data_IF_594537401251
#
_entry.id   IF_594537401251
#
_cell.length_a   1.000
_cell.length_b   1.000
_cell.length_c   1.000
_cell.angle_alpha   90.00
_cell.angle_beta   90.00
_cell.angle_gamma   90.00
#
_symmetry.space_group_name_H-M   'P 1'
#
loop_
_entity.id
_entity.type
_entity.pdbx_description
1 polymer ?
#
# COMPACT_ATOMS: atom_id res chain seq x y z
N UNK A 1 15.96 4.42 -27.74
CA UNK A 1 16.87 4.00 -27.03
C UNK A 1 15.90 3.91 -25.54
N UNK A 2 15.86 2.50 -25.50
CA UNK A 2 14.61 1.94 -23.91
C UNK A 2 16.36 1.92 -23.01
N UNK A 3 16.24 2.62 -21.57
CA UNK A 3 17.23 2.19 -20.68
C UNK A 3 16.37 1.67 -19.44
N UNK A 4 16.30 0.72 -19.40
CA UNK A 4 15.31 0.72 -17.77
C UNK A 4 16.18 0.14 -16.91
N UNK A 5 15.57 0.49 -15.70
CA UNK A 5 16.04 0.98 -14.08
C UNK A 5 16.12 -0.59 -13.83
N UNK A 6 17.22 -1.11 -13.32
CA UNK A 6 16.87 -2.30 -13.03
C UNK A 6 16.35 -2.86 -11.84
N UNK A 7 16.11 -1.74 -10.92
CA UNK A 7 15.15 -1.44 -9.32
C UNK A 7 13.82 -1.47 -9.55
N UNK A 8 13.35 -0.82 -11.27
CA UNK A 8 11.71 -0.52 -11.16
C UNK A 8 11.30 -1.39 -12.14
N UNK A 9 9.89 -2.30 -11.44
CA UNK A 9 9.11 -3.43 -11.72
C UNK A 9 9.13 -2.93 -12.93
N UNK A 10 8.24 -2.25 -13.48
CA UNK A 10 8.13 -1.66 -14.88
C UNK A 10 9.30 -2.07 -16.07
N UNK A 11 10.12 -0.86 -15.52
CA UNK A 11 11.46 -1.03 -16.42
C UNK A 11 11.92 -2.81 -16.46
N UNK A 12 12.21 -2.77 -15.65
CA UNK A 12 12.37 -4.81 -15.59
C UNK A 12 11.92 -5.44 -16.09
N UNK A 13 10.11 -5.40 -16.54
CA UNK A 13 9.21 -6.13 -16.99
C UNK A 13 9.39 -5.20 -18.66
N UNK A 14 9.24 -4.13 -19.08
CA UNK A 14 9.62 -4.00 -20.33
C UNK A 14 10.95 -4.00 -20.43
N UNK A 15 11.84 -4.08 -20.35
CA UNK A 15 13.69 -4.05 -20.31
C UNK A 15 13.58 -6.13 -20.85
N UNK A 16 12.75 -6.99 -19.91
CA UNK A 16 12.59 -8.06 -19.86
C UNK A 16 11.89 -8.50 -21.78
N UNK A 17 10.39 -7.53 -21.75
CA UNK A 17 9.59 -8.23 -23.02
C UNK A 17 9.38 -6.75 -23.76
N UNK A 18 10.77 -6.67 -24.66
CA UNK A 18 10.59 -5.06 -25.17
C UNK A 18 9.80 -5.07 -26.32
N UNK A 19 9.22 -6.33 -26.79
CA UNK A 19 8.15 -6.36 -27.60
C UNK A 19 6.94 -5.62 -27.17
N UNK A 20 6.30 -5.68 -26.19
CA UNK A 20 5.23 -5.45 -25.50
C UNK A 20 5.41 -4.18 -25.08
N UNK A 21 6.13 -3.12 -25.29
CA UNK A 21 6.35 -1.78 -25.47
C UNK A 21 6.02 -1.36 -27.10
N UNK A 22 6.23 -1.61 -28.03
CA UNK A 22 5.89 -1.62 -29.32
C UNK A 22 4.33 -2.11 -29.96
N UNK A 23 4.09 -3.40 -29.46
CA UNK A 23 2.96 -4.36 -29.56
C UNK A 23 2.02 -4.46 -28.80
N UNK A 24 2.19 -4.22 -27.57
CA UNK A 24 1.09 -4.01 -26.25
C UNK A 24 -0.17 -3.25 -26.24
N UNK A 25 -1.21 -3.68 -26.02
CA UNK A 25 -2.45 -2.80 -26.04
C UNK A 25 -1.98 -1.58 -25.02
N UNK A 26 -2.26 -0.24 -25.03
CA UNK A 26 -2.24 0.93 -24.12
C UNK A 26 -3.22 0.48 -22.14
N UNK A 27 -2.34 0.73 -21.81
CA UNK A 27 -3.22 0.79 -20.29
C UNK A 27 -4.20 1.27 -20.45
N UNK A 28 -5.52 1.00 -19.82
CA UNK A 28 -6.46 1.94 -19.46
C UNK A 28 -6.60 2.99 -18.71
N UNK A 29 -6.73 3.89 -18.94
CA UNK A 29 -6.74 5.08 -18.01
C UNK A 29 -8.33 5.10 -17.33
N UNK A 30 -8.41 5.18 -15.62
CA UNK A 30 -9.39 5.26 -14.58
C UNK A 30 -9.43 6.75 -14.89
N UNK A 31 -10.44 6.72 -14.68
CA UNK A 31 -11.54 8.37 -14.40
C UNK A 31 -12.44 8.16 -14.23
N UNK A 32 -13.32 8.16 -12.87
CA UNK A 32 -14.07 8.06 -12.43
C UNK A 32 -14.93 9.47 -11.83
N UNK A 33 -15.58 10.24 -12.90
CA UNK A 33 -16.21 11.78 -13.00
C UNK A 33 -17.19 11.84 -12.31
N UNK A 34 -17.75 10.60 -11.47
CA UNK A 34 -19.07 11.00 -10.92
C UNK A 34 -18.43 10.97 -9.19
N UNK A 35 -17.29 11.31 -8.48
CA UNK A 35 -17.11 11.22 -7.09
C UNK A 35 -17.38 12.31 -6.55
N UNK A 36 -17.97 12.43 -5.64
CA UNK A 36 -18.58 13.56 -5.09
C UNK A 36 -17.24 14.30 -4.65
N UNK A 37 -16.36 14.45 -4.33
CA UNK A 37 -15.20 15.34 -4.16
C UNK A 37 -14.68 16.09 -5.13
N UNK A 38 -14.32 14.94 -6.31
CA UNK A 38 -13.68 15.85 -7.10
C UNK A 38 -14.58 16.32 -8.40
N UNK A 39 -16.11 15.93 -8.06
CA UNK A 39 -16.91 16.21 -9.02
C UNK A 39 -17.66 17.97 -8.72
N UNK A 40 -17.54 18.08 -7.34
CA UNK A 40 -18.03 19.37 -5.90
C UNK A 40 -16.74 20.38 -6.68
N UNK A 41 -15.27 20.01 -6.76
CA UNK A 41 -14.21 20.26 -7.20
C UNK A 41 -14.33 21.30 -8.88
N UNK A 42 -14.56 20.24 -9.63
CA UNK A 42 -14.58 20.40 -11.17
C UNK A 42 -16.11 21.65 -11.46
N UNK A 43 -16.90 21.13 -10.59
CA UNK A 43 -18.22 21.83 -10.78
C UNK A 43 -17.90 23.52 -10.26
N UNK A 44 -16.80 23.75 -9.09
CA UNK A 44 -16.68 25.50 -9.00
C UNK A 44 -15.46 25.75 -9.29
N UNK A 45 -14.58 24.94 -10.24
CA UNK A 45 -14.00 25.40 -11.04
C UNK A 45 -14.39 25.65 -12.91
N UNK A 46 -14.99 25.00 -12.70
CA UNK A 46 -16.12 25.64 -14.07
C UNK A 46 -17.09 26.33 -13.69
N UNK A 47 -17.62 26.63 -12.87
CA UNK A 47 -18.70 27.86 -12.50
C UNK A 47 -17.68 29.28 -12.40
N UNK A 48 -16.37 28.98 -11.73
CA UNK A 48 -15.65 30.30 -11.73
C UNK A 48 -14.61 30.96 -13.39
N UNK A 49 -15.10 29.51 -14.19
CA UNK A 49 -13.94 30.16 -15.54
C UNK A 49 -15.68 30.52 -16.46
N UNK A 50 -16.36 30.02 -15.92
CA UNK A 50 -17.54 30.54 -17.14
C UNK A 50 -18.94 30.27 -16.17
N UNK A 51 -20.05 31.31 -16.71
CA UNK A 51 -21.27 30.69 -15.95
C UNK A 51 -21.78 29.55 -16.67
N UNK A 52 -22.48 28.61 -15.80
CA UNK A 52 -22.88 27.10 -16.34
C UNK A 52 -24.47 27.11 -16.46
N UNK A 53 -25.43 26.94 -17.33
CA UNK A 53 -26.39 26.99 -17.24
C UNK A 53 -26.96 25.95 -16.70
N UNK A 54 -27.73 26.20 -16.03
CA UNK A 54 -28.67 25.21 -14.89
C UNK A 54 -29.40 23.60 -15.07
N UNK A 55 -30.01 24.41 -16.68
CA UNK A 55 -30.19 22.92 -17.72
C UNK A 55 -28.94 22.03 -18.17
N UNK A 56 -28.19 22.69 -18.35
CA UNK A 56 -27.06 21.62 -19.08
C UNK A 56 -25.64 20.99 -17.48
N UNK A 57 -26.69 21.25 -16.65
CA UNK A 57 -25.49 20.32 -15.36
C UNK A 57 -25.40 19.25 -15.76
N UNK A 58 -26.63 18.63 -15.81
CA UNK A 58 -26.54 17.05 -15.83
C UNK A 58 -26.00 16.32 -17.36
N UNK A 59 -25.93 17.38 -18.12
CA UNK A 59 -25.38 17.17 -19.56
C UNK A 59 -24.17 17.03 -19.77
N UNK A 60 -23.39 18.16 -19.03
CA UNK A 60 -21.91 18.05 -18.55
C UNK A 60 -21.41 17.53 -17.95
N UNK A 61 -21.71 17.31 -16.53
CA UNK A 61 -20.82 16.81 -14.93
C UNK A 61 -21.90 15.40 -15.18
N UNK A 62 -22.56 14.80 -15.59
CA UNK A 62 -23.23 13.76 -15.52
C UNK A 62 -25.01 13.81 -13.79
N UNK A 63 -25.35 12.48 -14.45
CA UNK A 63 -26.90 12.03 -13.56
C UNK A 63 -26.51 12.83 -11.84
N UNK A 64 -25.36 12.41 -10.98
CA UNK A 64 -25.13 12.81 -10.16
C UNK A 64 -24.55 14.61 -9.09
N UNK A 65 -24.69 15.36 -10.70
CA UNK A 65 -24.14 16.49 -10.57
C UNK A 65 -24.92 17.72 -9.93
N UNK A 66 -26.38 17.29 -10.04
CA UNK A 66 -27.61 17.98 -9.46
C UNK A 66 -27.38 17.86 -8.19
N UNK A 67 -27.45 16.88 -7.02
CA UNK A 67 -27.28 17.02 -5.91
C UNK A 67 -25.79 17.32 -5.28
N UNK A 68 -25.17 17.52 -6.37
CA UNK A 68 -23.92 18.29 -5.34
C UNK A 68 -24.19 19.32 -6.03
N UNK A 69 -24.24 20.53 -6.91
CA UNK A 69 -24.95 21.65 -6.88
C UNK A 69 -25.69 22.17 -6.19
N UNK A 70 -26.67 21.59 -5.82
CA UNK A 70 -27.85 21.62 -4.34
C UNK A 70 -26.61 21.72 -2.76
N UNK A 71 -25.76 21.20 -3.13
CA UNK A 71 -25.19 20.75 -1.76
C UNK A 71 -24.10 22.36 -1.51
N UNK A 72 -23.62 22.55 -2.86
CA UNK A 72 -22.73 23.86 -2.99
C UNK A 72 -23.41 25.16 -2.87
N UNK A 73 -24.52 24.96 -3.26
CA UNK A 73 -25.77 26.08 -2.96
C UNK A 73 -25.73 26.38 -1.81
N UNK A 74 -25.95 25.20 -0.95
CA UNK A 74 -26.04 25.18 0.60
C UNK A 74 -25.35 25.82 1.31
N UNK A 75 -24.42 25.35 0.30
CA UNK A 75 -22.46 25.98 1.36
C UNK A 75 -22.37 26.90 0.87
N UNK A 76 -22.93 28.03 0.04
CA UNK A 76 -22.60 29.28 -0.37
C UNK A 76 -20.90 29.33 -1.32
N UNK A 77 -20.48 27.74 -1.76
CA UNK A 77 -19.83 27.93 -2.58
C UNK A 77 -20.18 27.86 -3.96
N UNK A 78 -21.07 27.79 -4.39
CA UNK A 78 -21.92 28.09 -5.61
C UNK A 78 -23.24 29.26 -5.44
N UNK A 79 -23.21 30.19 -6.44
CA UNK A 79 -24.72 30.96 -6.61
C UNK A 79 -25.18 30.66 -8.12
N UNK A 80 -26.29 31.35 -7.73
CA UNK A 80 -27.49 31.14 -8.99
C UNK A 80 -27.59 32.78 -9.23
N UNK A 81 -27.06 33.07 -10.60
CA UNK A 81 -27.55 34.43 -11.16
C UNK A 81 -29.10 34.63 -11.55
N UNK A 82 -29.64 35.53 -10.54
CA UNK A 82 -31.31 35.50 -10.30
C UNK A 82 -31.88 36.52 -11.95
N UNK A 83 -31.16 36.34 -12.78
CA UNK A 83 -31.69 36.75 -13.97
C UNK A 83 -31.67 35.85 -14.99
N UNK A 84 -30.81 34.82 -15.30
CA UNK A 84 -30.22 34.45 -16.46
C UNK A 84 -30.45 32.65 -15.74
N UNK A 85 -30.65 32.32 -14.87
CA UNK A 85 -30.52 31.14 -13.30
C UNK A 85 -29.18 30.80 -13.59
N UNK A 86 -28.31 31.02 -14.07
CA UNK A 86 -27.13 30.08 -14.10
C UNK A 86 -26.55 29.60 -12.92
N UNK A 87 -25.47 28.91 -13.35
CA UNK A 87 -24.43 28.47 -11.64
C UNK A 87 -23.14 29.57 -11.69
N UNK A 88 -22.49 30.53 -10.59
CA UNK A 88 -21.16 30.89 -10.84
C UNK A 88 -20.62 30.93 -9.66
N UNK A 89 -19.78 31.10 -9.25
CA UNK A 89 -18.93 31.46 -8.39
C UNK A 89 -18.18 32.65 -8.12
N UNK A 90 -17.74 33.53 -6.93
CA UNK A 90 -16.54 34.59 -7.52
C UNK A 90 -15.38 34.05 -6.67
N UNK A 91 -15.14 32.41 -5.87
CA UNK A 91 -13.80 31.92 -5.38
C UNK A 91 -13.11 32.05 -6.68
N UNK A 92 -11.59 31.35 -6.32
CA UNK A 92 -10.88 31.23 -7.51
C UNK A 92 -10.25 29.72 -6.96
N UNK A 93 -11.01 28.65 -7.34
CA UNK A 93 -10.75 27.11 -6.56
C UNK A 93 -9.70 26.22 -7.00
N UNK A 94 -9.09 27.00 -8.13
CA UNK A 94 -8.12 26.37 -9.04
C UNK A 94 -6.66 26.50 -7.89
N UNK A 95 -7.05 27.64 -7.32
CA UNK A 95 -5.80 27.92 -6.65
C UNK A 95 -5.55 26.82 -5.45
N UNK A 96 -6.61 25.84 -5.23
CA UNK A 96 -6.58 24.68 -3.69
C UNK A 96 -7.04 23.46 -4.17
N UNK A 97 -7.06 22.88 -6.13
CA UNK A 97 -6.95 22.18 -6.71
C UNK A 97 -6.05 21.62 -6.89
N UNK A 98 -5.29 20.28 -6.94
CA UNK A 98 -4.14 19.47 -7.39
C UNK A 98 -4.70 18.20 -7.99
N UNK A 99 -4.06 18.26 -9.71
CA UNK A 99 -4.38 17.39 -10.42
C UNK A 99 -4.37 15.83 -10.04
N UNK A 100 -3.29 15.96 -9.39
CA UNK A 100 -2.43 14.60 -8.50
C UNK A 100 -3.11 14.39 -7.71
N UNK A 101 -3.35 14.56 -6.87
CA UNK A 101 -4.17 14.34 -5.52
C UNK A 101 -5.22 15.36 -4.93
N UNK A 102 -6.31 15.15 -5.61
CA UNK A 102 -7.32 16.07 -5.36
C UNK A 102 -7.54 16.32 -3.59
N UNK A 103 -6.81 15.16 -2.90
CA UNK A 103 -7.74 15.48 -1.35
C UNK A 103 -6.41 15.26 -0.43
N UNK A 104 -5.07 14.52 -0.87
CA UNK A 104 -4.36 14.63 0.26
C UNK A 104 -3.51 15.94 0.65
N UNK A 105 -4.07 16.80 1.88
CA UNK A 105 -3.12 17.66 2.28
C UNK A 105 -1.61 17.37 2.29
N UNK A 106 -0.98 18.07 1.84
CA UNK A 106 0.85 17.64 1.82
C UNK A 106 1.32 18.27 2.67
N UNK A 107 3.13 18.18 3.31
CA UNK A 107 3.46 18.66 4.24
C UNK A 107 4.70 19.31 3.41
N UNK A 108 4.80 20.15 3.18
CA UNK A 108 6.62 21.04 2.74
C UNK A 108 7.80 20.31 3.98
N UNK A 109 8.51 19.63 3.62
CA UNK A 109 9.67 20.00 4.16
C UNK A 109 10.47 21.15 4.14
N UNK A 110 10.98 21.83 5.45
CA UNK A 110 12.02 22.85 5.14
C UNK A 110 13.13 22.52 5.97
N UNK A 111 14.52 22.74 5.33
CA UNK A 111 15.71 22.94 6.24
C UNK A 111 15.53 24.03 7.49
N UNK A 112 15.21 23.95 8.82
CA UNK A 112 15.07 24.50 9.85
C UNK A 112 16.35 25.34 10.51
N UNK A 113 17.39 25.63 9.52
CA UNK A 113 18.56 26.39 9.52
C UNK A 113 18.04 27.57 8.37
N UNK A 114 18.06 27.24 7.05
CA UNK A 114 18.08 27.55 6.12
C UNK A 114 16.39 28.53 5.92
N UNK A 115 15.71 27.53 5.94
CA UNK A 115 13.97 27.84 5.72
C UNK A 115 14.13 27.30 4.26
N UNK A 116 15.02 26.84 3.82
CA UNK A 116 15.20 26.50 2.20
C UNK A 116 13.91 25.09 1.94
N UNK A 117 13.42 25.20 1.01
CA UNK A 117 12.49 23.87 0.99
C UNK A 117 13.10 23.05 0.76
N UNK A 118 12.78 21.28 0.94
CA UNK A 118 13.74 20.28 0.91
C UNK A 118 12.57 19.61 -0.59
N UNK A 119 11.54 19.28 0.45
CA UNK A 119 10.98 18.03 -0.28
C UNK A 119 9.01 17.97 0.27
N UNK A 120 8.47 17.57 -0.84
CA UNK A 120 7.31 17.66 -0.04
C UNK A 120 6.31 16.53 -0.32
N UNK A 121 6.04 15.72 0.82
CA UNK A 121 5.33 14.37 1.51
C UNK A 121 3.58 14.49 1.71
N UNK A 122 3.07 13.55 1.17
CA UNK A 122 2.29 13.24 1.87
C UNK A 122 1.28 13.86 3.03
N UNK A 123 0.37 14.02 3.52
CA UNK A 123 -0.18 14.10 5.03
C UNK A 123 0.35 13.00 5.76
N UNK A 124 -0.11 11.52 5.28
CA UNK A 124 0.22 10.73 5.80
C UNK A 124 1.70 9.98 5.97
N UNK A 125 2.36 9.99 4.77
CA UNK A 125 3.76 10.09 4.99
C UNK A 125 4.80 10.78 5.92
N UNK A 126 4.36 12.01 6.39
CA UNK A 126 4.38 13.39 6.76
C UNK A 126 4.23 12.51 8.68
N UNK A 127 2.87 11.77 8.73
CA UNK A 127 2.91 11.78 10.05
C UNK A 127 3.75 10.28 10.55
N UNK A 128 4.05 9.55 9.08
CA UNK A 128 5.35 8.36 9.58
C UNK A 128 6.48 8.46 9.66
N UNK A 129 6.78 9.62 9.08
CA UNK A 129 8.48 9.72 8.68
C UNK A 129 8.97 11.30 9.54
N UNK A 130 8.16 12.26 9.31
CA UNK A 130 8.37 13.59 9.82
C UNK A 130 7.76 13.93 11.26
N UNK A 131 7.16 13.41 12.19
CA UNK A 131 6.85 13.57 13.20
C UNK A 131 7.96 14.01 14.18
N UNK A 132 7.70 14.81 15.34
CA UNK A 132 8.60 15.43 16.48
C UNK A 132 9.64 14.38 16.52
N UNK A 133 10.82 14.56 16.30
CA UNK A 133 12.27 13.80 17.02
C UNK A 133 12.50 12.54 15.89
N UNK A 134 11.41 12.39 14.24
CA UNK A 134 11.92 11.59 13.82
C UNK A 134 13.08 11.41 13.11
N UNK A 135 13.72 10.57 12.85
CA UNK A 135 15.47 10.57 11.48
C UNK A 135 14.88 10.27 10.76
N UNK A 136 15.00 11.33 9.72
CA UNK A 136 14.64 11.52 8.14
C UNK A 136 16.03 11.11 7.25
N UNK A 137 15.35 10.40 6.33
CA UNK A 137 16.71 10.31 5.38
C UNK A 137 16.49 10.44 3.45
N UNK A 138 16.92 11.66 3.31
CA UNK A 138 16.81 12.53 1.85
C UNK A 138 17.99 11.53 1.05
N UNK A 139 17.86 11.42 -0.55
CA UNK A 139 18.61 11.03 -1.14
C UNK A 139 18.96 12.99 -1.75
N UNK A 140 20.25 12.99 -1.24
CA UNK A 140 20.63 14.47 -2.32
C UNK A 140 20.72 14.09 -4.05
N UNK A 141 21.08 15.64 -4.60
CA UNK A 141 20.85 15.60 -5.72
C UNK A 141 22.21 14.51 -6.54
N UNK A 142 23.39 14.35 -5.70
CA UNK A 142 24.34 14.18 -5.95
C UNK A 142 24.58 12.61 -5.61
N UNK A 143 23.27 11.72 -4.93
CA UNK A 143 23.11 10.29 -4.79
C UNK A 143 23.56 10.00 -3.69
N UNK A 144 24.14 10.55 -2.53
CA UNK A 144 24.25 10.60 -0.94
C UNK A 144 23.19 10.59 -0.06
N UNK A 145 22.68 9.83 1.28
CA UNK A 145 22.22 10.15 1.75
C UNK A 145 22.13 11.42 2.82
N UNK A 146 21.27 11.80 2.88
CA UNK A 146 21.70 13.17 4.08
C UNK A 146 20.72 12.61 5.02
N UNK A 147 21.09 12.62 6.39
CA UNK A 147 20.16 12.69 7.31
C UNK A 147 19.55 13.95 7.75
N UNK A 148 18.51 13.85 8.68
CA UNK A 148 18.02 14.68 8.87
C UNK A 148 17.10 14.18 10.72
N UNK A 149 16.90 15.26 11.26
CA UNK A 149 16.16 15.20 12.63
C UNK A 149 14.96 16.02 12.44
N UNK A 150 13.97 15.92 12.69
CA UNK A 150 12.45 16.78 12.40
C UNK A 150 12.38 17.44 13.90
N UNK A 151 12.36 18.35 13.45
CA UNK A 151 12.48 19.16 14.97
C UNK A 151 10.47 19.54 15.30
N UNK A 152 9.90 19.24 14.39
CA UNK A 152 8.73 20.13 14.68
C UNK A 152 7.29 19.72 13.33
N UNK A 153 6.43 18.97 13.69
CA UNK A 153 5.34 18.98 11.97
C UNK A 153 4.64 19.82 12.44
N UNK A 154 4.38 21.06 11.33
CA UNK A 154 2.80 21.94 11.99
C UNK A 154 1.99 21.89 11.11
N UNK A 155 0.97 21.65 11.46
CA UNK A 155 -0.45 21.56 10.42
C UNK A 155 -1.27 22.49 9.94
N UNK A 156 -0.97 23.27 10.55
CA UNK A 156 -1.79 24.75 10.13
C UNK A 156 -1.03 25.13 9.31
N UNK A 157 0.48 25.23 8.97
CA UNK A 157 1.08 25.79 8.10
C UNK A 157 1.41 25.26 6.88
N UNK A 158 1.52 23.40 6.94
CA UNK A 158 1.31 22.58 6.31
C UNK A 158 3.26 22.34 5.91
N UNK A 159 3.48 22.56 7.62
CA UNK A 159 4.87 21.97 7.04
C UNK A 159 5.85 21.57 8.33
N UNK A 160 7.27 20.85 7.92
CA UNK A 160 7.92 19.99 8.45
C UNK A 160 9.47 20.67 8.89
N UNK A 161 9.97 21.17 10.02
CA UNK A 161 11.01 21.70 10.23
C UNK A 161 12.11 20.55 10.42
N UNK A 162 13.07 20.27 9.56
CA UNK A 162 14.03 19.32 9.28
C UNK A 162 15.15 19.75 9.85
N UNK A 163 16.21 19.62 10.55
CA UNK A 163 17.45 19.91 10.88
C UNK A 163 18.69 18.96 10.65
N UNK A 164 19.67 19.18 10.18
CA UNK A 164 20.71 18.39 9.14
C UNK A 164 21.46 17.46 10.31
N UNK A 165 21.56 16.18 10.08
CA UNK A 165 22.71 15.59 11.05
C UNK A 165 24.03 15.13 9.74
N UNK A 166 24.91 15.70 10.70
CA UNK A 166 26.45 15.38 9.88
C UNK A 166 26.97 13.65 9.65
N UNK A 167 26.31 13.09 10.35
CA UNK A 167 26.55 11.51 10.38
C UNK A 167 25.47 10.83 10.29
N UNK A 168 25.90 9.29 9.79
CA UNK A 168 24.54 8.61 9.67
C UNK A 168 24.17 8.47 11.40
N UNK A 169 23.39 8.51 11.81
CA UNK A 169 22.71 8.49 12.81
C UNK A 169 22.72 6.32 13.28
N UNK A 170 23.11 6.15 14.83
CA UNK A 170 23.00 4.85 14.87
C UNK A 170 21.61 4.62 15.39
N UNK A 171 20.58 5.01 16.02
CA UNK A 171 19.28 4.94 16.26
C UNK A 171 18.30 5.42 14.94
N UNK A 172 17.25 4.68 14.76
CA UNK A 172 16.79 5.25 13.74
C UNK A 172 15.03 5.52 14.33
N UNK A 173 14.16 6.18 13.63
CA UNK A 173 12.78 6.21 13.71
C UNK A 173 11.95 5.06 13.22
N UNK A 174 11.41 4.20 14.01
CA UNK A 174 9.73 3.49 13.49
C UNK A 174 8.54 4.24 13.47
N UNK A 175 7.58 4.46 12.59
CA UNK A 175 6.39 4.76 13.55
C UNK A 175 5.55 3.50 13.80
N UNK A 176 4.63 2.98 14.45
CA UNK A 176 3.66 2.58 14.68
C UNK A 176 2.17 3.32 14.62
N UNK A 177 1.84 2.31 13.34
CA UNK A 177 0.78 2.67 13.35
C UNK A 177 -0.53 1.58 13.53
N UNK A 178 -1.77 2.20 13.07
CA UNK A 178 -2.92 1.02 13.29
C UNK A 178 -3.88 1.43 11.98
N UNK A 179 -4.32 0.14 11.51
CA UNK A 179 -5.78 1.17 10.30
C UNK A 179 -6.82 0.48 10.92
N UNK A 180 -7.71 1.10 10.37
CA UNK A 180 -8.85 0.59 10.32
C UNK A 180 -9.79 0.55 8.87
N UNK A 181 -10.40 -0.23 9.15
CA UNK A 181 -10.72 -0.31 7.46
C UNK A 181 -12.63 -0.86 7.83
N UNK A 182 -13.08 0.16 7.98
CA UNK A 182 -15.08 0.10 8.13
C UNK A 182 -15.92 -0.18 6.62
N UNK A 183 -16.30 -1.33 6.55
CA UNK A 183 -17.46 -1.29 5.25
C UNK A 183 -18.28 -0.75 5.25
N UNK A 184 -19.09 0.58 4.31
CA UNK A 184 -20.40 0.93 4.32
C UNK A 184 -21.05 -0.17 3.15
N UNK A 185 -21.21 0.50 2.26
CA UNK A 185 -22.65 0.19 1.79
C UNK A 185 -21.73 -0.58 0.22
N UNK A 186 -22.18 -2.05 -0.25
CA UNK A 186 -21.82 -2.51 -1.44
C UNK A 186 -21.74 -2.28 -2.41
N UNK A 187 -20.50 -1.92 -3.46
CA UNK A 187 -20.26 -1.32 -4.53
C UNK A 187 -21.05 -2.11 -5.75
N UNK A 188 -20.54 -3.90 -5.69
CA UNK A 188 -21.14 -4.69 -6.45
C UNK A 188 -21.34 -6.17 -5.74
N UNK A 189 -22.35 -6.98 -6.59
CA UNK A 189 -22.50 -8.07 -5.80
C UNK A 189 -21.36 -8.77 -5.34
N UNK A 190 -21.25 -9.57 -4.28
CA UNK A 190 -20.29 -10.62 -4.28
C UNK A 190 -19.55 -11.34 -5.32
N UNK A 191 -18.81 -11.82 -5.31
CA UNK A 191 -18.31 -13.00 -6.53
C UNK A 191 -17.25 -13.64 -5.76
N UNK A 192 -17.37 -14.82 -6.43
CA UNK A 192 -16.64 -16.53 -6.24
C UNK A 192 -15.37 -15.70 -7.74
N UNK A 193 -14.27 -16.52 -6.85
CA UNK A 193 -13.12 -16.64 -7.59
C UNK A 193 -13.19 -18.72 -7.47
N UNK A 194 -13.32 -19.01 -8.68
CA UNK A 194 -12.52 -20.52 -8.19
C UNK A 194 -10.75 -20.99 -8.61
N UNK A 195 -10.67 -21.60 -7.65
CA UNK A 195 -8.88 -21.89 -8.20
C UNK A 195 -9.06 -22.83 -8.32
N UNK A 196 -7.53 -23.20 -9.22
CA UNK A 196 -6.99 -24.17 -9.92
C UNK A 196 -6.63 -25.46 -8.75
N UNK A 197 -7.43 -25.69 -7.82
CA UNK A 197 -7.24 -26.33 -6.08
C UNK A 197 -8.75 -27.08 -6.03
N UNK A 198 -8.00 -28.01 -5.29
CA UNK A 198 -9.95 -28.74 -4.80
C UNK A 198 -10.61 -28.29 -4.25
N UNK A 199 -11.81 -27.61 -4.76
CA UNK A 199 -13.39 -26.88 -3.96
C UNK A 199 -12.45 -25.28 -3.28
N UNK A 200 -11.19 -25.00 -3.60
CA UNK A 200 -11.17 -23.95 -3.27
C UNK A 200 -11.65 -22.96 -3.88
N UNK A 201 -11.71 -21.45 -3.20
CA UNK A 201 -12.32 -20.54 -3.35
C UNK A 201 -11.79 -18.96 -3.39
N UNK A 202 -11.80 -17.76 -3.47
CA UNK A 202 -12.21 -16.43 -3.11
C UNK A 202 -13.36 -16.30 -3.19
N UNK A 203 -13.18 -15.34 -2.28
CA UNK A 203 -14.51 -14.09 -2.25
C UNK A 203 -14.36 -12.83 -2.46
N UNK A 204 -14.86 -12.29 -3.69
CA UNK A 204 -14.53 -10.44 -3.62
C UNK A 204 -15.22 -10.09 -3.28
N UNK A 205 -15.37 -8.81 -2.67
CA UNK A 205 -16.54 -8.01 -1.86
C UNK A 205 -16.04 -6.73 -2.44
N UNK A 206 -16.74 -5.86 -3.50
CA UNK A 206 -16.91 -4.39 -3.50
C UNK A 206 -17.32 -3.76 -2.67
N UNK A 207 -17.03 -2.74 -2.25
CA UNK A 207 -17.76 -1.98 -1.02
C UNK A 207 -16.93 -0.07 -0.76
N UNK A 208 -17.95 0.71 -0.52
CA UNK A 208 -17.27 1.74 0.13
C UNK A 208 -16.85 1.67 1.54
N UNK A 209 -15.99 2.18 1.81
CA UNK A 209 -15.45 2.15 3.15
C UNK A 209 -15.05 3.12 3.82
N UNK A 210 -14.87 3.44 5.29
CA UNK A 210 -14.10 4.29 5.91
C UNK A 210 -12.83 3.61 6.03
N UNK A 211 -11.71 4.70 6.12
CA UNK A 211 -10.27 4.35 5.56
C UNK A 211 -10.00 5.25 7.00
N UNK A 212 -9.47 4.38 8.29
CA UNK A 212 -8.68 5.72 9.22
C UNK A 212 -7.24 5.03 9.17
N UNK A 213 -6.37 5.70 9.31
CA UNK A 213 -5.29 5.26 9.78
C UNK A 213 -4.88 6.29 11.12
N UNK A 214 -3.69 5.66 12.09
CA UNK A 214 -3.75 6.05 13.11
C UNK A 214 -2.07 5.80 13.36
N UNK A 215 -1.53 6.79 13.42
CA UNK A 215 0.11 6.63 13.47
C UNK A 215 0.08 7.04 15.38
N UNK A 216 0.36 6.05 16.06
CA UNK A 216 0.23 6.29 17.44
C UNK A 216 1.08 6.80 18.53
N UNK A 217 2.38 6.41 17.79
CA UNK A 217 3.87 6.58 18.41
C UNK A 217 4.91 6.07 17.54
N UNK A 218 6.46 5.49 18.30
CA UNK A 218 7.00 5.51 17.25
C UNK A 218 8.26 4.68 17.79
N UNK A 219 8.86 3.37 17.47
CA UNK A 219 10.28 2.47 17.94
C UNK A 219 11.50 3.35 17.98
N UNK A 220 11.80 3.35 18.72
CA UNK A 220 13.66 3.94 18.62
C UNK A 220 14.51 2.62 18.27
N UNK A 221 15.07 2.04 17.19
CA UNK A 221 15.38 1.05 16.53
C UNK A 221 16.73 1.32 16.31
N UNK A 222 17.83 -0.29 16.83
CA UNK A 222 19.44 0.37 16.05
C UNK A 222 19.23 -1.30 15.47
N UNK A 223 20.54 -1.09 14.64
CA UNK A 223 21.12 -2.65 14.03
C UNK A 223 22.23 -2.91 15.09
N UNK A 224 22.03 -4.26 15.32
CA UNK A 224 23.42 -4.69 16.54
C UNK A 224 23.90 -5.90 15.97
N UNK A 225 25.15 -6.30 16.14
CA UNK A 225 25.50 -7.37 15.92
C UNK A 225 25.57 -8.73 17.32
N UNK A 226 24.94 -9.32 17.79
CA UNK A 226 25.01 -10.38 18.52
C UNK A 226 24.78 -11.60 18.43
N UNK A 227 25.10 -12.55 19.33
CA UNK A 227 24.85 -14.27 19.21
C UNK A 227 23.17 -14.19 19.13
N UNK A 228 22.68 -14.99 18.14
CA UNK A 228 21.55 -15.00 18.31
C UNK A 228 20.86 -17.00 17.62
N UNK A 229 19.88 -17.19 18.49
CA UNK A 229 19.36 -19.01 17.91
C UNK A 229 19.57 -18.89 16.33
N UNK A 230 20.27 -19.76 15.75
CA UNK A 230 20.12 -20.07 13.78
C UNK A 230 19.13 -21.27 13.82
N UNK A 231 18.06 -21.26 14.91
CA UNK A 231 17.39 -22.49 14.12
C UNK A 231 15.64 -21.86 14.14
N UNK A 232 15.61 -21.88 13.25
CA UNK A 232 14.52 -21.24 12.65
C UNK A 232 12.42 -21.65 13.35
N UNK A 233 12.53 -22.62 13.41
CA UNK A 233 11.60 -22.83 14.55
C UNK A 233 11.44 -23.26 15.69
N UNK A 234 12.60 -22.31 16.52
CA UNK A 234 12.68 -22.38 17.59
C UNK A 234 12.34 -20.56 18.38
N UNK A 235 11.26 -20.61 19.70
CA UNK A 235 10.67 -19.63 20.08
C UNK A 235 11.84 -18.44 20.13
N UNK A 236 13.15 -18.88 20.90
CA UNK A 236 14.06 -17.72 20.65
C UNK A 236 14.95 -16.91 19.27
N UNK A 237 14.70 -17.80 18.16
CA UNK A 237 14.92 -17.50 17.31
C UNK A 237 15.08 -15.87 16.90
N UNK A 238 16.28 -15.77 16.50
CA UNK A 238 16.94 -14.26 16.34
C UNK A 238 16.96 -13.58 17.45
N UNK A 239 16.46 -13.87 18.47
CA UNK A 239 16.60 -13.11 19.75
C UNK A 239 17.95 -13.27 20.55
N UNK A 240 18.36 -12.19 21.40
CA UNK A 240 20.27 -11.92 21.98
C UNK A 240 20.06 -13.17 22.50
N UNK A 241 21.35 -13.36 22.49
CA UNK A 241 21.84 -14.55 23.82
C UNK A 241 23.28 -14.34 23.72
N UNK A 242 23.29 -14.63 25.25
CA UNK A 242 25.09 -14.76 26.05
C UNK A 242 25.96 -16.40 25.52
N UNK A 243 25.09 -17.36 25.18
CA UNK A 243 25.08 -18.49 24.99
C UNK A 243 26.20 -19.33 23.23
N UNK A 244 26.62 -20.15 23.23
CA UNK A 244 27.05 -20.50 22.44
C UNK A 244 25.88 -21.72 21.68
N UNK A 245 25.16 -22.33 22.73
CA UNK A 245 23.86 -23.22 22.56
C UNK A 245 22.47 -22.59 23.24
N UNK A 246 21.42 -22.40 21.96
CA UNK A 246 20.42 -21.75 22.42
C UNK A 246 19.30 -22.69 23.66
N UNK A 247 19.40 -22.29 24.95
CA UNK A 247 18.34 -22.46 26.15
C UNK A 247 17.29 -23.47 25.67
N UNK A 248 16.70 -23.00 24.38
CA UNK A 248 15.38 -23.03 24.37
C UNK A 248 15.37 -24.73 23.69
N UNK A 249 16.32 -24.73 22.24
CA UNK A 249 16.25 -25.76 21.76
C UNK A 249 17.35 -26.51 21.67
N UNK A 250 18.54 -26.21 22.11
CA UNK A 250 19.42 -26.97 22.74
C UNK A 250 20.48 -27.14 21.15
N UNK A 251 20.18 -25.90 20.49
CA UNK A 251 20.93 -26.10 18.78
C UNK A 251 21.97 -24.77 18.95
N UNK A 252 22.90 -25.16 17.91
CA UNK A 252 24.10 -23.87 17.85
C UNK A 252 23.72 -22.58 17.71
N UNK A 253 23.90 -21.59 18.50
CA UNK A 253 23.79 -19.91 17.94
C UNK A 253 24.44 -19.21 17.19
N UNK A 254 24.52 -18.74 16.65
CA UNK A 254 25.50 -17.65 15.51
C UNK A 254 25.38 -16.50 15.24
N UNK A 255 26.35 -15.65 15.23
CA UNK A 255 26.64 -14.22 15.04
C UNK A 255 25.22 -13.70 13.78
N UNK A 256 24.46 -12.67 14.29
CA UNK A 256 23.78 -12.51 13.11
C UNK A 256 23.32 -10.64 13.54
N UNK A 257 23.36 -10.05 12.62
CA UNK A 257 23.03 -8.52 12.56
C UNK A 257 21.36 -8.96 12.73
N UNK A 258 20.63 -8.03 14.46
CA UNK A 258 19.23 -8.14 14.44
C UNK A 258 19.28 -6.54 14.44
N UNK A 259 17.72 -6.04 14.47
CA UNK A 259 17.19 -4.83 14.70
C UNK A 259 17.19 -4.89 16.45
N UNK A 260 17.07 -3.85 17.30
CA UNK A 260 16.69 -3.93 18.17
C UNK A 260 15.80 -2.53 18.35
N UNK A 261 14.89 -2.65 19.37
CA UNK A 261 13.74 -2.05 20.01
C UNK A 261 14.46 -1.51 21.16
N UNK A 262 15.39 -0.31 21.16
CA UNK A 262 15.86 1.12 22.25
C UNK A 262 14.90 1.54 22.82
N UNK A 263 13.68 1.72 22.45
CA UNK A 263 12.48 2.38 23.03
C UNK A 263 11.23 2.53 22.08
N UNK A 264 10.18 2.44 23.45
CA UNK A 264 9.21 2.76 22.46
C UNK A 264 8.80 4.36 22.80
N UNK A 265 8.16 5.32 22.09
CA UNK A 265 7.33 6.19 22.71
C UNK A 265 6.00 6.46 21.70
N UNK A 266 5.05 7.00 22.98
CA UNK A 266 3.53 7.32 22.32
C UNK A 266 3.42 8.52 21.99
N UNK A 267 2.73 8.60 21.20
CA UNK A 267 2.13 10.51 21.43
C UNK A 267 1.19 10.22 22.22
N UNK A 268 0.91 11.90 22.57
CA UNK A 268 0.07 12.47 23.43
C UNK A 268 -1.59 12.26 22.69
N UNK A 269 -1.14 12.82 21.03
CA UNK A 269 -2.33 12.43 20.12
C UNK A 269 -2.23 11.50 19.25
N UNK A 270 -2.63 10.74 18.95
CA UNK A 270 -2.36 9.88 17.71
C UNK A 270 -2.58 10.39 16.38
N UNK A 271 -1.58 10.92 15.25
CA UNK A 271 -2.10 11.81 13.97
C UNK A 271 -2.91 10.17 13.33
N UNK A 272 -4.28 10.90 13.08
CA UNK A 272 -5.17 10.62 12.40
C UNK A 272 -5.18 10.80 10.99
N UNK A 273 -5.69 10.14 9.95
CA UNK A 273 -5.97 10.40 8.50
C UNK A 273 -7.25 9.60 8.64
N UNK A 274 -8.03 10.29 7.64
CA UNK A 274 -10.03 9.79 7.67
C UNK A 274 -9.94 10.07 5.97
N UNK A 275 -10.71 9.28 5.29
CA UNK A 275 -11.15 9.08 4.16
C UNK A 275 -12.05 8.07 3.70
N UNK A 276 -12.61 8.44 2.81
CA UNK A 276 -13.81 7.12 2.30
C UNK A 276 -13.18 6.76 0.46
N UNK A 277 -13.15 5.61 0.40
CA UNK A 277 -12.49 5.10 -0.83
C UNK A 277 -13.48 3.41 -0.89
N UNK A 278 -13.14 3.40 -2.55
CA UNK A 278 -13.61 1.71 -2.66
C UNK A 278 -12.53 0.89 -2.12
N UNK A 279 -13.19 0.06 -1.44
CA UNK A 279 -12.40 -1.41 -0.82
C UNK A 279 -12.70 -2.42 -1.19
N UNK A 280 -11.51 -3.47 -1.79
CA UNK A 280 -11.82 -4.90 -2.77
C UNK A 280 -11.29 -5.48 -1.14
N UNK A 281 -12.14 -6.15 -0.58
CA UNK A 281 -12.03 -7.10 0.58
C UNK A 281 -12.04 -8.89 -0.03
N UNK A 282 -10.83 -9.78 -0.03
CA UNK A 282 -10.46 -10.98 -0.16
C UNK A 282 -10.59 -11.72 0.69
N UNK A 283 -11.22 -12.71 0.48
CA UNK A 283 -11.63 -14.08 1.56
C UNK A 283 -11.80 -14.96 0.98
N UNK A 284 -10.28 -15.97 1.72
CA UNK A 284 -10.36 -17.64 1.33
C UNK A 284 -11.29 -18.29 2.03
N UNK A 285 -12.02 -19.30 1.31
CA UNK A 285 -12.59 -20.54 1.93
C UNK A 285 -11.95 -21.53 2.64
N UNK A 286 -12.53 -22.38 3.94
CA UNK A 286 -11.58 -22.94 4.53
C UNK A 286 -10.74 -24.24 3.59
N UNK A 287 -11.55 -24.57 2.87
CA UNK A 287 -10.83 -25.93 1.51
C UNK A 287 -9.33 -25.20 0.92
N UNK A 288 -9.22 -23.84 1.26
CA UNK A 288 -7.66 -23.45 0.44
C UNK A 288 -6.41 -23.82 1.69
N UNK A 289 -6.67 -24.00 2.98
CA UNK A 289 -5.88 -23.60 3.83
C UNK A 289 -5.37 -25.27 3.68
N UNK A 290 -5.94 -25.87 3.73
CA UNK A 290 -4.90 -27.56 3.28
C UNK A 290 -4.02 -27.03 2.51
N UNK A 291 -4.21 -27.00 0.92
CA UNK A 291 -3.26 -27.09 -0.33
C UNK A 291 -1.98 -26.11 0.30
N UNK A 292 -2.37 -25.04 0.75
CA UNK A 292 -1.36 -24.09 0.93
C UNK A 292 -0.30 -24.57 2.43
N UNK A 293 -0.77 -25.47 3.15
CA UNK A 293 -0.18 -25.91 4.56
C UNK A 293 0.59 -27.59 3.97
N UNK A 294 -0.17 -27.69 2.57
CA UNK A 294 1.14 -28.83 2.54
C UNK A 294 2.14 -28.24 1.12
N UNK A 295 1.79 -26.97 0.76
CA UNK A 295 2.54 -26.36 -0.40
C UNK A 295 4.01 -25.82 1.00
N UNK A 296 3.62 -25.06 1.98
CA UNK A 296 4.07 -24.53 3.02
C UNK A 296 5.30 -25.50 3.26
N UNK A 297 4.61 -27.06 3.71
CA UNK A 297 5.52 -27.83 4.29
C UNK A 297 6.74 -28.52 3.27
N UNK A 298 6.56 -28.83 2.12
CA UNK A 298 7.10 -29.09 0.64
C UNK A 298 8.45 -27.90 0.93
N UNK A 299 7.93 -26.44 1.04
CA UNK A 299 8.63 -25.57 1.08
C UNK A 299 10.08 -25.84 1.96
N UNK A 300 9.12 -25.57 3.08
CA UNK A 300 9.79 -25.67 4.66
C UNK A 300 11.35 -27.02 4.00
N UNK A 301 10.61 -28.04 3.85
CA UNK A 301 11.76 -29.80 4.01
C UNK A 301 12.78 -28.85 2.80
N UNK A 302 12.52 -28.40 1.82
CA UNK A 302 13.40 -27.91 0.58
C UNK A 302 14.24 -27.26 1.39
N UNK A 303 14.02 -25.80 2.02
CA UNK A 303 14.73 -25.00 2.93
C UNK A 303 15.88 -25.53 3.71
N UNK A 304 15.58 -26.30 4.19
CA UNK A 304 15.82 -26.60 5.62
C UNK A 304 17.25 -27.70 4.98
N UNK A 305 16.31 -28.53 4.40
CA UNK A 305 17.71 -29.48 3.32
C UNK A 305 18.60 -28.52 2.68
N UNK A 306 18.42 -27.53 2.51
CA UNK A 306 19.19 -26.09 1.57
C UNK A 306 19.97 -26.01 2.55
N UNK A 307 19.72 -25.56 3.82
CA UNK A 307 20.45 -24.57 4.64
C UNK A 307 21.02 -25.33 5.76
N UNK A 308 19.96 -26.26 6.34
CA UNK A 308 20.06 -26.51 7.40
C UNK A 308 19.31 -25.73 8.71
N UNK A 309 20.60 -25.45 9.57
CA UNK A 309 20.21 -24.39 10.28
C UNK A 309 20.28 -22.93 9.88
N UNK A 310 20.91 -22.72 8.59
CA UNK A 310 21.47 -21.56 8.54
C UNK A 310 20.36 -20.62 7.35
N UNK A 311 19.01 -20.50 8.09
CA UNK A 311 18.06 -20.31 7.17
C UNK A 311 17.88 -18.89 6.86
N UNK A 312 18.11 -18.45 5.66
CA UNK A 312 17.72 -16.75 5.32
C UNK A 312 16.72 -15.85 6.17
N UNK A 313 16.65 -14.97 6.78
CA UNK A 313 16.51 -14.02 7.56
C UNK A 313 14.79 -13.94 6.75
N UNK A 314 14.63 -13.58 5.30
CA UNK A 314 13.37 -13.44 4.46
C UNK A 314 12.74 -15.01 4.51
N UNK A 315 13.57 -15.81 4.78
CA UNK A 315 12.33 -17.26 5.06
C UNK A 315 11.75 -17.21 5.99
N UNK A 316 12.21 -16.77 7.16
CA UNK A 316 12.01 -16.80 8.52
C UNK A 316 10.33 -17.38 8.60
N UNK A 317 9.88 -16.28 8.31
CA UNK A 317 8.13 -15.78 8.03
C UNK A 317 7.31 -17.21 7.58
N UNK A 318 7.86 -17.73 6.58
CA UNK A 318 7.81 -19.28 6.75
C UNK A 318 7.55 -20.28 7.89
N UNK A 319 8.38 -20.53 8.38
CA UNK A 319 8.54 -21.53 9.58
C UNK A 319 7.52 -20.83 10.83
N UNK A 320 7.19 -19.26 10.99
CA UNK A 320 6.61 -18.39 12.37
C UNK A 320 5.01 -18.00 12.09
N UNK A 321 4.86 -17.97 11.03
CA UNK A 321 3.31 -17.49 10.26
C UNK A 321 2.50 -18.32 9.93
N UNK A 322 1.07 -18.20 9.85
CA UNK A 322 0.31 -19.34 8.91
C UNK A 322 0.51 -19.17 7.74
N UNK A 323 0.59 -19.92 6.93
CA UNK A 323 0.48 -19.93 5.37
C UNK A 323 -0.29 -18.86 4.64
N UNK A 324 -1.69 -18.98 5.02
CA UNK A 324 -2.70 -18.42 4.59
C UNK A 324 -2.49 -16.70 5.16
N UNK A 325 -1.62 -16.39 5.88
CA UNK A 325 -1.24 -15.11 5.97
C UNK A 325 -0.03 -14.60 5.13
N UNK A 326 0.90 -15.62 4.89
CA UNK A 326 1.68 -15.28 4.18
C UNK A 326 1.32 -15.34 2.73
N UNK A 327 0.25 -16.57 2.15
CA UNK A 327 -0.42 -16.53 0.48
C UNK A 327 -0.86 -15.20 0.50
N UNK A 328 -1.75 -14.83 1.28
CA UNK A 328 -2.96 -13.35 0.76
C UNK A 328 -1.93 -12.30 0.90
N UNK A 329 -0.85 -11.90 1.96
CA UNK A 329 -0.17 -10.42 2.20
C UNK A 329 0.77 -10.87 1.16
N UNK A 330 1.47 -11.70 0.57
CA UNK A 330 2.22 -12.31 -0.72
C UNK A 330 1.67 -11.38 -1.92
N UNK A 331 0.37 -11.74 -2.22
CA UNK A 331 -0.88 -11.59 -3.19
C UNK A 331 -1.01 -10.56 -2.84
N UNK A 332 -0.93 -9.66 -2.07
CA UNK A 332 -1.44 -7.92 -2.31
C UNK A 332 -0.15 -7.55 -2.73
N UNK A 333 0.64 -7.61 -2.59
CA UNK A 333 1.75 -7.45 -2.80
C UNK A 333 2.01 -7.23 -4.58
N UNK A 334 2.22 -8.59 -4.59
CA UNK A 334 2.29 -8.75 -6.13
C UNK A 334 1.73 -8.42 -6.95
N UNK A 335 0.49 -9.00 -6.84
CA UNK A 335 -0.71 -8.11 -7.50
C UNK A 335 -0.78 -6.20 -7.97
N UNK A 336 -0.40 -5.39 -6.48
CA UNK A 336 -0.32 -4.40 -6.24
C UNK A 336 0.87 -3.60 -7.36
N UNK A 337 2.55 -4.78 -7.32
CA UNK A 337 3.29 -4.15 -8.11
C UNK A 337 2.81 -4.24 -9.94
N UNK A 338 1.77 -5.04 -9.65
CA UNK A 338 1.57 -5.22 -11.31
C UNK A 338 0.51 -4.41 -11.73
N UNK A 339 0.06 -3.76 -10.70
CA UNK A 339 -1.43 -2.80 -11.23
C UNK A 339 -0.63 -1.91 -12.59
N UNK A 340 0.06 -1.51 -12.64
CA UNK A 340 0.38 -0.29 -13.43
C UNK A 340 0.82 -0.80 -15.09
N UNK A 341 0.77 -2.07 -15.19
CA UNK A 341 1.28 -2.77 -16.34
C UNK A 341 -0.53 -3.51 -17.26
N UNK A 342 -1.92 -3.45 -16.40
CA UNK A 342 -2.90 -3.38 -17.16
C UNK A 342 -3.78 -2.43 -16.56
N UNK A 343 -3.65 -1.12 -16.24
CA UNK A 343 -3.92 0.37 -15.65
C UNK A 343 -3.54 1.40 -15.68
N UNK A 344 -3.76 2.48 -16.19
CA UNK A 344 -2.93 3.59 -16.14
C UNK A 344 -3.01 3.93 -14.81
N UNK A 345 -2.21 3.79 -13.45
CA UNK A 345 -2.75 3.95 -12.01
C UNK A 345 -1.10 3.90 -11.69
N UNK A 346 -0.61 5.16 -10.81
CA UNK A 346 0.60 5.18 -10.17
C UNK A 346 -0.01 3.82 -8.75
N UNK A 347 1.64 3.37 -8.98
CA UNK A 347 1.60 2.69 -7.50
C UNK A 347 1.28 2.95 -6.41
N UNK A 348 1.34 4.08 -5.97
CA UNK A 348 0.91 5.05 -4.85
C UNK A 348 -0.53 5.26 -5.04
N UNK A 349 -1.52 4.66 -5.71
CA UNK A 349 -3.14 5.01 -6.09
C UNK A 349 -3.77 4.16 -5.36
N UNK A 350 -2.69 2.87 -5.27
CA UNK A 350 -3.67 1.65 -4.64
C UNK A 350 -2.48 0.58 -3.43
N UNK A 351 -3.26 0.67 -2.46
CA UNK A 351 -2.53 0.04 -0.84
C UNK A 351 -3.34 -1.09 -0.93
N UNK A 352 -2.64 -2.01 -0.03
CA UNK A 352 -3.18 -3.51 0.50
C UNK A 352 -3.17 -3.72 2.36
N UNK A 353 -4.05 -4.20 2.73
CA UNK A 353 -3.80 -4.59 4.30
C UNK A 353 -4.04 -5.90 4.66
N UNK A 354 -3.66 -6.80 5.17
CA UNK A 354 -3.98 -7.59 5.64
C UNK A 354 -4.22 -8.00 6.76
N UNK A 355 -5.65 -8.63 7.80
CA UNK A 355 -5.90 -8.91 9.02
C UNK A 355 -6.36 -10.08 9.17
N UNK A 356 -6.12 -10.20 10.47
CA UNK A 356 -6.94 -11.40 11.24
C UNK A 356 -8.01 -11.63 11.98
N UNK A 357 -9.10 -12.12 11.77
CA UNK A 357 -10.16 -12.10 11.89
C UNK A 357 -10.58 -12.90 12.85
N UNK A 358 -11.15 -13.30 13.91
CA UNK A 358 -11.92 -13.83 14.59
C UNK A 358 -13.53 -13.90 14.65
N UNK A 359 -13.68 -15.30 14.12
CA UNK A 359 -15.26 -15.35 13.56
C UNK A 359 -16.07 -15.82 14.73
N UNK A 360 -17.24 -16.27 14.39
CA UNK A 360 -18.36 -16.70 15.97
C UNK A 360 -17.50 -17.40 16.55
N UNK A 361 -17.32 -18.86 15.56
CA UNK A 361 -16.46 -19.87 16.12
C UNK A 361 -15.43 -20.38 16.29
N UNK A 362 -15.16 -19.03 17.11
CA UNK A 362 -13.59 -18.59 17.13
C UNK A 362 -12.04 -19.20 16.26
N UNK A 363 -12.89 -19.85 15.06
CA UNK A 363 -11.63 -19.66 13.82
C UNK A 363 -11.15 -18.47 13.49
N UNK A 364 -9.76 -18.46 13.42
CA UNK A 364 -9.25 -17.04 12.67
C UNK A 364 -9.24 -16.80 10.94
N UNK A 365 -9.50 -16.27 10.69
CA UNK A 365 -9.72 -15.95 9.37
C UNK A 365 -8.86 -14.85 8.77
N UNK A 366 -8.05 -15.52 7.33
CA UNK A 366 -7.44 -14.03 7.13
C UNK A 366 -8.36 -13.30 6.52
N UNK A 367 -8.17 -12.23 5.90
CA UNK A 367 -8.71 -11.18 4.85
C UNK A 367 -7.76 -10.19 4.54
N UNK A 368 -7.95 -10.22 3.14
CA UNK A 368 -6.95 -8.95 1.95
C UNK A 368 -7.97 -7.60 1.66
N UNK A 369 -7.31 -6.67 1.87
CA UNK A 369 -7.95 -5.66 1.79
C UNK A 369 -6.78 -4.87 0.35
N UNK A 370 -7.48 -4.94 -0.52
CA UNK A 370 -7.22 -3.48 -1.40
C UNK A 370 -7.99 -2.27 -1.37
N UNK A 371 -7.48 -1.12 -1.19
CA UNK A 371 -8.01 0.39 -1.22
C UNK A 371 -7.30 1.61 -2.34
N UNK A 372 -8.02 2.31 -2.75
CA UNK A 372 -7.81 3.37 -2.97
C UNK A 372 -7.01 4.45 -2.35
N UNK A 373 -6.01 4.90 -2.25
CA UNK A 373 -5.36 5.64 -1.33
C UNK A 373 -6.15 7.22 -1.54
N UNK A 374 -6.63 7.82 -1.74
CA UNK A 374 -7.54 8.89 -2.57
C UNK A 374 -8.52 9.02 -2.16
N UNK A 375 -8.98 9.92 -1.33
CA UNK A 375 -10.27 10.22 -0.66
C UNK A 375 -11.51 10.62 -2.09
N UNK A 376 -12.87 9.42 -2.27
CA UNK A 376 -13.27 9.36 -2.97
C UNK A 376 -12.64 7.88 -4.49
N UNK A 377 -11.94 7.37 -3.99
CA UNK A 377 -11.28 6.20 -5.16
C UNK A 377 -10.97 7.04 -6.34
N UNK A 378 -9.56 6.16 -7.40
CA UNK A 378 -9.62 6.83 -8.46
C UNK A 378 -10.12 5.55 -9.48
N UNK A 379 -10.71 4.65 -9.03
CA UNK A 379 -11.53 3.52 -9.87
C UNK A 379 -10.54 2.14 -10.04
N UNK A 380 -9.27 2.60 -9.19
CA UNK A 380 -8.44 0.95 -9.32
C UNK A 380 -8.77 -0.50 -8.65
N UNK A 381 -9.66 0.33 -7.67
CA UNK A 381 -10.31 -1.32 -6.80
C UNK A 381 -11.21 -1.63 -7.66
N UNK A 382 -12.45 -0.90 -8.27
CA UNK A 382 -13.03 -1.64 -9.22
C UNK A 382 -13.07 -2.38 -10.17
N UNK A 383 -11.91 -1.69 -10.91
CA UNK A 383 -11.11 -2.59 -12.12
C UNK A 383 -10.57 -3.74 -11.47
N UNK A 384 -10.03 -3.89 -10.55
CA UNK A 384 -9.43 -4.82 -9.94
C UNK A 384 -10.26 -6.05 -9.20
N UNK A 385 -11.41 -5.79 -9.10
CA UNK A 385 -12.40 -6.46 -8.91
C UNK A 385 -13.31 -7.31 -9.98
N UNK A 386 -13.08 -6.14 -11.01
CA UNK A 386 -13.86 -6.36 -12.48
C UNK A 386 -12.88 -7.78 -13.24
N UNK A 387 -12.00 -7.26 -13.15
CA UNK A 387 -10.66 -7.88 -13.55
C UNK A 387 -9.92 -9.16 -12.92
N UNK A 388 -9.88 -9.36 -11.95
CA UNK A 388 -8.78 -9.67 -10.69
C UNK A 388 -8.33 -10.95 -11.16
N UNK A 389 -8.89 -12.12 -12.01
CA UNK A 389 -7.69 -13.00 -12.49
C UNK A 389 -7.36 -12.36 -13.43
N UNK A 390 -6.96 -11.87 -14.37
CA UNK A 390 -5.83 -11.34 -15.37
C UNK A 390 -5.07 -10.11 -14.60
N UNK A 391 -5.17 -10.00 -12.82
CA UNK A 391 -4.56 -9.13 -12.63
C UNK A 391 -3.42 -9.93 -12.03
N UNK A 392 -4.20 -10.85 -11.38
CA UNK A 392 -3.38 -12.39 -10.84
C UNK A 392 -2.33 -12.90 -11.97
N UNK A 393 -2.79 -13.24 -12.89
CA UNK A 393 -1.80 -13.86 -14.08
C UNK A 393 -0.47 -12.90 -14.66
N UNK A 394 -0.83 -11.54 -14.58
CA UNK A 394 0.10 -10.66 -14.91
C UNK A 394 1.07 -10.58 -13.89
N UNK A 395 0.22 -10.93 -12.45
CA UNK A 395 1.11 -10.53 -11.04
C UNK A 395 1.94 -11.75 -11.10
N UNK A 396 1.39 -13.14 -11.32
CA UNK A 396 2.13 -14.39 -11.77
C UNK A 396 3.61 -14.18 -12.90
N UNK A 397 3.07 -13.93 -13.76
CA UNK A 397 4.37 -13.49 -14.61
C UNK A 397 5.27 -12.46 -14.52
N UNK A 398 4.92 -11.97 -13.76
CA UNK A 398 6.15 -10.73 -13.45
C UNK A 398 6.99 -11.33 -12.31
N UNK A 399 6.28 -11.84 -11.10
CA UNK A 399 7.11 -12.73 -9.85
C UNK A 399 7.62 -13.47 -10.45
N UNK A 400 7.39 -14.80 -11.46
CA UNK A 400 8.21 -15.78 -12.22
C UNK A 400 9.66 -15.12 -13.15
N UNK A 401 9.06 -13.50 -13.69
CA UNK A 401 10.84 -14.02 -14.58
C UNK A 401 11.58 -12.77 -13.75
N UNK A 402 11.27 -12.87 -12.61
CA UNK A 402 11.97 -12.26 -11.66
C UNK A 402 12.60 -13.23 -10.93
N UNK A 403 14.49 -13.01 -11.69
CA UNK A 403 15.47 -13.89 -10.92
C UNK A 403 15.92 -13.59 -9.36
N UNK A 404 15.58 -12.49 -8.83
CA UNK A 404 15.59 -12.98 -6.66
C UNK A 404 15.21 -14.19 -6.19
N UNK A 405 16.13 -14.22 -5.52
CA UNK A 405 15.48 -15.52 -4.66
C UNK A 405 14.46 -15.67 -3.05
N UNK A 406 14.29 -14.33 -2.71
CA UNK A 406 13.45 -14.65 -1.82
C UNK A 406 12.03 -13.27 -2.21
N UNK A 407 12.51 -12.62 -3.24
CA UNK A 407 11.89 -11.35 -3.00
C UNK A 407 12.20 -9.76 -2.57
N UNK A 408 11.73 -9.17 -4.00
CA UNK A 408 12.74 -8.33 -3.77
C UNK A 408 11.37 -7.02 -4.05
N UNK A 409 11.70 -5.36 -4.37
CA UNK A 409 11.20 -4.55 -4.59
C UNK A 409 10.16 -4.65 -6.13
N UNK A 410 10.91 -5.69 -6.71
CA UNK A 410 10.18 -5.25 -8.23
C UNK A 410 8.96 -6.65 -8.67
N UNK A 411 8.83 -7.15 -7.36
CA UNK A 411 8.44 -8.39 -7.19
C UNK A 411 7.64 -9.36 -5.83
N UNK A 412 8.05 -8.49 -4.78
CA UNK A 412 6.90 -9.11 -3.60
C UNK A 412 7.33 -7.50 -2.27
N UNK A 413 8.33 -6.93 -1.95
CA UNK A 413 8.46 -6.25 -1.04
C UNK A 413 7.91 -4.54 -1.89
N UNK A 414 7.17 -3.92 -0.58
CA UNK A 414 6.61 -2.21 -0.70
C UNK A 414 7.12 -1.44 0.02
N UNK A 415 7.68 -0.55 0.30
CA UNK A 415 7.90 0.19 0.91
C UNK A 415 6.88 1.22 1.96
N UNK A 416 5.55 0.98 1.51
CA UNK A 416 4.14 1.78 1.49
C UNK A 416 3.98 0.51 2.38
N UNK A 417 4.09 -0.77 2.53
CA UNK A 417 3.47 -1.66 2.99
C UNK A 417 2.97 -1.06 4.84
N UNK A 418 1.57 -1.49 5.55
CA UNK A 418 1.05 -0.70 6.68
C UNK A 418 1.61 -1.75 7.71
N UNK A 419 1.97 -2.98 7.43
CA UNK A 419 2.42 -4.20 8.27
C UNK A 419 4.48 -4.26 7.89
N UNK A 420 5.09 -2.83 7.06
CA UNK A 420 6.74 -3.48 7.23
C UNK A 420 7.32 -4.49 6.57
N UNK A 421 6.31 -4.76 5.60
CA UNK A 421 6.53 -5.74 4.55
C UNK A 421 6.77 -7.39 5.81
N UNK A 422 6.32 -7.74 7.11
CA UNK A 422 6.06 -8.79 7.59
C UNK A 422 5.28 -9.77 7.44
N UNK A 423 5.30 -10.84 7.64
CA UNK A 423 4.34 -12.38 7.00
C UNK A 423 4.50 -11.96 5.43
N UNK A 424 5.40 -12.09 4.90
CA UNK A 424 5.77 -12.46 3.11
C UNK A 424 6.53 -13.44 2.29
N UNK A 425 6.15 -14.11 1.65
CA UNK A 425 6.39 -15.61 0.92
C UNK A 425 6.36 -15.31 -0.64
N UNK A 426 7.45 -14.97 -0.95
CA UNK A 426 7.31 -15.03 -2.83
C UNK A 426 6.66 -16.28 -2.77
N UNK A 427 7.68 -17.75 -2.88
CA UNK A 427 7.22 -18.89 -3.50
C UNK A 427 5.17 -18.98 -2.96
N UNK A 428 4.71 -18.76 -1.98
CA UNK A 428 3.45 -19.13 -1.57
C UNK A 428 2.78 -17.88 -2.09
N UNK A 429 3.20 -16.74 -1.95
CA UNK A 429 2.20 -15.46 -2.94
C UNK A 429 2.17 -16.37 -4.61
N UNK A 430 3.36 -16.89 -4.97
CA UNK A 430 3.34 -17.75 -6.82
C UNK A 430 2.53 -18.64 -7.12
N UNK A 431 2.28 -19.79 -6.14
CA UNK A 431 1.24 -20.77 -5.64
C UNK A 431 -0.04 -20.15 -5.84
N UNK A 432 -0.41 -19.27 -4.77
CA UNK A 432 -1.84 -18.92 -4.88
C UNK A 432 -2.57 -18.22 -6.35
N UNK A 433 -1.54 -17.41 -6.23
CA UNK A 433 -1.82 -16.65 -8.01
C UNK A 433 -1.65 -17.24 -9.13
N UNK A 434 -1.01 -18.30 -9.44
CA UNK A 434 -0.89 -19.48 -10.15
C UNK A 434 -1.85 -20.63 -10.23
N UNK A 435 -3.06 -20.18 -8.71
CA UNK A 435 -3.82 -21.15 -8.71
C UNK A 435 -5.12 -20.08 -9.33
N UNK A 436 -4.96 -19.15 -9.24
CA UNK A 436 -6.38 -18.34 -9.83
C UNK A 436 -6.05 -18.23 -11.64
N UNK A 437 -6.29 -18.99 -12.15
CA UNK A 437 -6.37 -19.24 -13.49
C UNK A 437 -7.36 -18.26 -14.07
N UNK A 438 -7.19 -17.92 -15.30
CA UNK A 438 -7.80 -17.21 -15.75
C UNK A 438 -8.13 -18.62 -16.99
N UNK A 439 -8.94 -18.87 -17.00
CA UNK A 439 -9.64 -19.80 -18.16
C UNK A 439 -9.97 -19.09 -19.66
N UNK A 440 -9.96 -17.92 -19.54
CA UNK A 440 -10.40 -16.98 -20.74
C UNK A 440 -9.47 -16.78 -21.83
N UNK A 441 -7.99 -16.79 -21.20
CA UNK A 441 -6.61 -17.33 -21.93
C UNK A 441 -6.61 -17.55 -23.29
N UNK A 442 -7.50 -18.47 -23.28
CA UNK A 442 -7.15 -19.82 -24.31
C UNK A 442 -8.21 -19.24 -25.46
N UNK A 443 -9.03 -18.75 -25.78
CA UNK A 443 -9.47 -18.20 -26.99
C UNK A 443 -9.07 -16.55 -27.68
#
# INVERSE_FOLDING_TARGET
>A
VFLPSLGDPLDYYYGSNPQMLLDGEVERALCNPNYHSILSKHLRCAASESMIPSSEVKQRFGDNAGNIVNELLNQQALQINEKSGDLFTHDRPHNSLNLRGATQDSVMLVDGNTNQELEELSLLQAYREVFPNAIYAMQSNDGNLQYYRSRSLDLESKQASLIPIDSEPKLRTQATQDMTIKPLEPLREPRLVSLNLKDSKLRLTLSWAEITNHVTGYNLISKVRTITCSHPRCSRYHQPMQSDICTACSKPTRLAEITEVEGENLFDVAYTTHYQAPVLRIEMNLELSEPLQEYANKLKQQIENQFGTDIPSELISLFQTNPADLALHSICHQIGIAVPLIVLSDRQDLNSYCETEKNRINTLKTIAYFFDTTDGGNGTCEELFDRFESFAVRAAQLVEACNCQYGCPRCLTDARCPQDNQALNKALGLFLLQAISDESEYF
#
